data_IF_698364629679
#
_entry.id   IF_698364629679
#
_cell.length_a   1.000
_cell.length_b   1.000
_cell.length_c   1.000
_cell.angle_alpha   90.00
_cell.angle_beta   90.00
_cell.angle_gamma   90.00
#
_symmetry.space_group_name_H-M   'P 1'
#
loop_
_entity.id
_entity.type
_entity.pdbx_description
1 polymer ?
#
# COMPACT_ATOMS: atom_id res chain seq x y z
N UNK A 1 8.76 -4.19 -25.85
CA UNK A 1 9.61 -4.27 -25.37
C UNK A 1 9.08 -4.70 -23.53
N UNK A 2 8.15 -3.81 -22.95
CA UNK A 2 7.62 -4.54 -22.14
C UNK A 2 6.67 -5.91 -22.05
N UNK A 3 6.31 -6.45 -23.26
CA UNK A 3 5.62 -7.66 -23.25
C UNK A 3 6.30 -8.45 -23.48
N UNK A 4 8.00 -8.16 -24.22
CA UNK A 4 8.54 -9.25 -24.08
C UNK A 4 10.03 -9.92 -22.71
N UNK A 5 9.27 -9.25 -21.60
CA UNK A 5 9.91 -9.80 -20.67
C UNK A 5 9.62 -11.13 -20.34
N UNK A 6 10.08 -11.93 -19.86
CA UNK A 6 9.37 -13.45 -19.64
C UNK A 6 8.95 -13.48 -18.32
N UNK A 7 9.07 -12.71 -17.28
CA UNK A 7 8.23 -12.61 -16.11
C UNK A 7 7.04 -12.35 -16.44
N UNK A 8 6.29 -11.45 -17.71
CA UNK A 8 5.14 -11.36 -18.09
C UNK A 8 4.91 -12.63 -19.01
N UNK A 9 5.57 -13.91 -19.21
CA UNK A 9 4.95 -15.41 -19.87
C UNK A 9 3.40 -15.90 -18.95
N UNK A 10 3.30 -15.30 -18.03
CA UNK A 10 2.23 -15.91 -17.63
C UNK A 10 1.02 -14.95 -17.85
N UNK A 11 -0.08 -15.68 -17.91
CA UNK A 11 -1.22 -15.63 -18.93
C UNK A 11 -1.96 -14.24 -18.10
N UNK A 12 -1.63 -13.69 -17.18
CA UNK A 12 -2.52 -13.58 -16.72
C UNK A 12 -1.72 -12.12 -15.69
N UNK A 13 -2.29 -10.77 -15.24
CA UNK A 13 -1.66 -10.01 -14.79
C UNK A 13 -2.47 -9.39 -13.55
N UNK A 14 -2.59 -9.24 -12.50
CA UNK A 14 -3.34 -8.51 -11.63
C UNK A 14 -3.40 -7.04 -11.54
N UNK A 15 -4.12 -6.28 -11.24
CA UNK A 15 -3.56 -4.58 -11.42
C UNK A 15 -4.74 -3.59 -10.65
N UNK A 16 -5.09 -2.63 -9.69
CA UNK A 16 -5.32 -1.56 -9.87
C UNK A 16 -6.08 -0.93 -10.89
N UNK A 17 -7.02 -0.67 -11.25
CA UNK A 17 -7.97 0.25 -12.54
C UNK A 17 -8.51 1.75 -11.92
N UNK A 18 -8.24 2.25 -12.18
CA UNK A 18 -9.13 3.79 -12.16
C UNK A 18 -9.34 4.30 -13.37
N UNK A 19 -10.77 4.42 -12.94
CA UNK A 19 -10.99 5.33 -14.37
C UNK A 19 -11.17 6.80 -14.01
N UNK A 20 -10.50 7.38 -14.74
CA UNK A 20 -10.26 8.94 -14.78
C UNK A 20 -11.48 9.43 -15.19
N UNK A 21 -11.79 10.85 -14.93
CA UNK A 21 -12.92 11.70 -15.46
C UNK A 21 -12.25 12.35 -16.78
N UNK A 22 -13.32 13.15 -17.40
CA UNK A 22 -13.30 13.78 -18.56
C UNK A 22 -12.27 14.76 -18.76
N UNK A 23 -11.56 14.36 -17.82
CA UNK A 23 -10.00 15.24 -18.25
C UNK A 23 -8.77 14.69 -18.17
N UNK A 24 -8.70 13.37 -18.28
CA UNK A 24 -7.56 12.56 -18.04
C UNK A 24 -5.99 13.09 -18.15
N UNK A 25 -6.22 14.27 -19.18
CA UNK A 25 -4.71 15.34 -19.40
C UNK A 25 -4.68 15.97 -18.48
N UNK A 26 -5.55 16.59 -17.44
CA UNK A 26 -5.29 17.15 -16.18
C UNK A 26 -5.54 16.60 -14.69
N UNK A 27 -5.38 15.11 -14.95
CA UNK A 27 -5.14 14.41 -13.94
C UNK A 27 -4.20 14.42 -13.00
N UNK A 28 -3.96 14.86 -11.66
CA UNK A 28 -3.30 14.92 -10.72
C UNK A 28 -3.39 13.82 -10.12
N UNK A 29 -1.93 13.37 -9.15
CA UNK A 29 -1.72 12.70 -8.66
C UNK A 29 -3.03 12.27 -7.42
N UNK A 30 -3.58 12.85 -7.03
CA UNK A 30 -5.01 12.97 -6.08
C UNK A 30 -6.03 12.14 -6.62
N UNK A 31 -6.29 12.60 -8.21
CA UNK A 31 -7.12 11.68 -8.97
C UNK A 31 -7.00 10.39 -9.23
N UNK A 32 -5.90 10.00 -8.91
CA UNK A 32 -5.11 8.48 -9.47
C UNK A 32 -5.36 7.60 -8.33
N UNK A 33 -5.56 8.70 -6.87
CA UNK A 33 -5.92 7.48 -5.90
C UNK A 33 -4.09 7.53 -4.84
N UNK A 34 -3.42 8.04 -5.26
CA UNK A 34 -1.77 8.34 -4.82
C UNK A 34 -1.50 9.60 -4.38
N UNK A 35 -0.66 9.77 -3.69
CA UNK A 35 -0.05 11.41 -2.69
C UNK A 35 0.25 12.12 -3.27
N UNK A 36 0.04 13.81 -3.29
CA UNK A 36 0.17 14.43 -4.38
C UNK A 36 1.66 15.16 -4.22
N UNK A 37 2.37 14.54 -3.19
CA UNK A 37 3.82 14.71 -2.73
C UNK A 37 4.80 13.33 -2.76
N UNK A 38 5.99 14.40 -2.27
CA UNK A 38 7.09 13.71 -1.84
C UNK A 38 6.75 13.23 -0.55
N UNK A 39 6.22 14.11 0.47
CA UNK A 39 6.67 13.54 1.94
C UNK A 39 5.17 13.23 2.14
N UNK A 40 4.09 13.17 1.28
CA UNK A 40 2.54 12.78 1.64
C UNK A 40 2.72 10.98 1.84
N UNK A 41 1.94 10.51 3.22
CA UNK A 41 1.25 9.49 3.04
C UNK A 41 -0.37 9.14 2.01
N UNK A 42 -0.64 7.84 1.95
CA UNK A 42 -1.65 7.50 1.37
C UNK A 42 -2.90 8.38 2.72
N UNK A 43 -2.63 8.38 4.00
CA UNK A 43 -3.27 9.78 4.74
C UNK A 43 -3.69 11.10 4.29
N UNK A 44 -2.72 10.91 3.37
CA UNK A 44 -2.77 12.33 2.69
C UNK A 44 -3.62 12.44 1.20
N UNK A 45 -4.07 11.28 0.82
CA UNK A 45 -4.54 11.04 -0.64
C UNK A 45 -5.77 11.14 -0.36
N UNK A 46 -6.65 11.76 -1.03
CA UNK A 46 -8.25 11.73 -1.48
C UNK A 46 -8.57 10.43 -1.04
N UNK A 47 -10.10 10.47 -0.23
CA UNK A 47 -10.15 8.93 0.43
C UNK A 47 -11.17 8.21 -0.78
N UNK A 48 -12.13 9.14 -1.26
CA UNK A 48 -13.45 9.03 -1.52
C UNK A 48 -13.69 9.25 -3.61
N UNK A 49 -14.81 8.98 -4.05
CA UNK A 49 -15.05 9.54 -5.46
C UNK A 49 -14.15 9.28 -6.49
N UNK A 50 -13.65 7.23 -6.05
CA UNK A 50 -13.17 6.96 -7.37
C UNK A 50 -13.79 6.00 -8.23
N UNK A 51 -14.16 6.08 -9.67
CA UNK A 51 -14.28 4.57 -9.95
C UNK A 51 -13.09 3.34 -10.20
N UNK A 52 -12.67 2.61 -9.02
CA UNK A 52 -11.87 1.69 -8.98
C UNK A 52 -12.01 0.56 -8.81
N UNK A 53 -11.13 -0.33 -9.50
CA UNK A 53 -11.47 -2.07 -8.96
C UNK A 53 -10.20 -2.50 -9.40
N UNK A 54 -10.32 -3.33 -8.32
CA UNK A 54 -8.89 -4.46 -8.49
C UNK A 54 -9.44 -5.56 -9.90
N UNK A 55 -8.87 -5.84 -11.47
CA UNK A 55 -9.06 -6.55 -12.40
C UNK A 55 -7.72 -7.38 -12.42
N UNK A 56 -8.10 -8.83 -13.26
CA UNK A 56 -7.20 -9.60 -13.96
C UNK A 56 -7.55 -9.16 -15.65
N UNK A 57 -6.26 -9.04 -15.74
CA UNK A 57 -5.93 -8.88 -17.58
C UNK A 57 -5.34 -10.18 -17.29
N UNK A 58 -5.98 -11.08 -18.73
CA UNK A 58 -5.21 -12.04 -19.51
C UNK A 58 -5.42 -11.74 -21.14
N UNK A 59 -4.38 -12.92 -21.94
CA UNK A 59 -4.74 -12.44 -23.49
C UNK A 59 -3.81 -11.36 -23.66
N UNK A 60 -2.27 -10.89 -22.22
CA UNK A 60 -1.72 -9.23 -22.95
C UNK A 60 -0.69 -9.18 -24.79
N UNK A 61 -0.59 -10.53 -24.84
CA UNK A 61 0.02 -10.64 -25.83
C UNK A 61 -0.71 -10.41 -27.42
N UNK A 62 -2.18 -10.94 -27.02
CA UNK A 62 -3.19 -11.06 -28.03
C UNK A 62 -3.74 -10.11 -28.18
N UNK A 63 -4.60 -9.34 -29.78
CA UNK A 63 -4.89 -8.53 -30.01
C UNK A 63 -6.18 -7.79 -28.95
N UNK A 64 -6.58 -8.74 -28.66
CA UNK A 64 -8.06 -8.30 -27.42
C UNK A 64 -7.68 -8.45 -25.88
N UNK A 65 -6.83 -8.08 -25.13
CA UNK A 65 -6.67 -8.04 -24.02
C UNK A 65 -8.63 -7.92 -23.48
N UNK A 66 -8.23 -9.38 -22.48
CA UNK A 66 -9.38 -9.43 -21.74
C UNK A 66 -9.68 -9.01 -20.03
N UNK A 67 -10.22 -8.26 -19.41
CA UNK A 67 -10.39 -7.46 -18.53
C UNK A 67 -11.30 -8.17 -17.72
N UNK A 68 -11.13 -8.21 -16.47
CA UNK A 68 -12.42 -9.47 -15.61
C UNK A 68 -12.00 -8.40 -14.22
N UNK A 69 -12.98 -8.27 -13.75
CA UNK A 69 -13.35 -7.46 -12.83
C UNK A 69 -13.16 -8.21 -11.54
N UNK A 70 -12.46 -8.44 -10.27
CA UNK A 70 -12.40 -9.20 -9.44
C UNK A 70 -12.92 -8.62 -7.94
N UNK A 71 -12.38 -7.41 -7.74
CA UNK A 71 -13.45 -6.36 -6.78
C UNK A 71 -13.80 -5.16 -7.34
N UNK A 72 -14.67 -4.48 -6.42
CA UNK A 72 -14.84 -3.10 -6.72
C UNK A 72 -15.16 -2.59 -5.57
N UNK A 73 -14.79 -1.16 -4.77
CA UNK A 73 -15.53 -0.88 -3.68
C UNK A 73 -16.74 -0.14 -3.58
N UNK A 74 -17.60 -0.43 -3.04
CA UNK A 74 -18.86 0.28 -3.27
C UNK A 74 -18.78 1.29 -2.84
N UNK A 75 -18.13 2.02 -1.77
CA UNK A 75 -18.26 3.24 -1.64
C UNK A 75 -17.24 4.30 -2.30
N UNK A 76 -17.17 4.08 -3.42
CA UNK A 76 -16.21 4.89 -4.09
C UNK A 76 -14.98 5.16 -3.49
N UNK A 77 -14.34 4.30 -2.98
CA UNK A 77 -12.57 4.70 -2.40
C UNK A 77 -11.97 4.06 -3.55
N UNK A 78 -10.48 4.37 -3.63
CA UNK A 78 -9.54 4.15 -3.88
C UNK A 78 -9.05 2.74 -3.88
N UNK A 79 -8.33 2.05 -4.51
CA UNK A 79 -7.76 1.11 -4.60
C UNK A 79 -6.13 1.20 -4.73
N UNK A 80 -5.40 0.73 -3.35
CA UNK A 80 -4.10 1.20 -3.48
C UNK A 80 -2.86 -0.02 -2.99
N UNK A 81 -1.73 0.29 -3.19
CA UNK A 81 -0.79 -1.28 -2.51
C UNK A 81 -0.91 -2.34 -2.61
N UNK A 82 -1.69 -2.79 -4.10
CA UNK A 82 -1.98 -4.27 -4.68
C UNK A 82 -0.92 -5.43 -4.35
N UNK A 83 -1.01 -6.37 -3.41
CA UNK A 83 -0.03 -7.05 -3.03
C UNK A 83 -0.60 -8.57 -3.08
N UNK A 84 0.03 -9.50 -4.21
CA UNK A 84 -0.55 -10.86 -4.39
C UNK A 84 0.03 -11.69 -3.13
N UNK A 85 -0.61 -12.21 -2.71
CA UNK A 85 -0.56 -13.51 -1.41
C UNK A 85 0.64 -14.80 -2.13
N UNK A 86 1.51 -15.14 -1.15
CA UNK A 86 2.15 -16.45 -1.50
C UNK A 86 2.00 -17.74 -2.46
N UNK A 87 0.65 -17.33 -2.23
CA UNK A 87 -0.09 -18.95 -2.72
C UNK A 87 -0.63 -18.60 -3.87
N UNK A 88 -0.70 -17.27 -4.30
CA UNK A 88 -1.14 -16.89 -5.82
C UNK A 88 -3.04 -16.91 -5.83
N UNK A 89 -3.86 -17.13 -4.79
CA UNK A 89 -5.30 -16.84 -4.83
C UNK A 89 -6.01 -16.03 -4.24
N UNK A 90 -5.12 -14.95 -3.64
CA UNK A 90 -5.79 -13.81 -3.44
C UNK A 90 -4.89 -12.46 -2.94
N UNK A 91 -5.34 -11.55 -2.74
CA UNK A 91 -4.22 -10.26 -2.67
C UNK A 91 -4.94 -9.38 -1.91
N UNK A 92 -3.65 -8.70 -1.11
CA UNK A 92 -4.12 -7.63 -0.30
C UNK A 92 -3.82 -6.46 -0.86
N UNK A 93 -4.87 -5.21 -0.55
CA UNK A 93 -4.89 -3.73 -0.78
C UNK A 93 -5.19 -3.16 0.01
N UNK A 94 -4.96 -1.65 0.37
CA UNK A 94 -6.12 -0.40 0.89
C UNK A 94 -6.76 0.13 0.35
N UNK A 95 -7.66 0.01 1.33
CA UNK A 95 -8.75 0.92 0.80
C UNK A 95 -9.37 2.13 2.34
N UNK A 96 -10.39 2.75 1.67
CA UNK A 96 -11.00 3.30 2.89
C UNK A 96 -12.47 2.67 3.43
N UNK A 97 -12.22 2.32 4.87
CA UNK A 97 -13.32 1.88 5.52
C UNK A 97 -15.15 2.79 5.74
N UNK A 98 -16.23 2.46 5.86
CA UNK A 98 -17.11 2.99 5.76
C UNK A 98 -17.29 4.60 6.53
N UNK A 99 -16.00 4.36 7.57
CA UNK A 99 -15.64 5.68 8.10
C UNK A 99 -15.15 6.61 7.60
N UNK A 100 -14.60 6.26 6.82
CA UNK A 100 -13.41 7.24 6.00
C UNK A 100 -11.45 6.93 5.99
N UNK A 101 -11.62 6.22 7.09
CA UNK A 101 -9.98 5.92 7.39
C UNK A 101 -9.60 5.06 6.50
N UNK A 102 -8.17 4.85 6.31
CA UNK A 102 -7.73 3.91 5.51
C UNK A 102 -7.09 2.45 6.67
N UNK A 103 -7.78 1.45 5.93
CA UNK A 103 -7.49 0.22 6.36
C UNK A 103 -6.81 -1.03 4.94
N UNK A 104 -6.29 -1.70 5.72
CA UNK A 104 -5.56 -3.23 4.77
C UNK A 104 -6.97 -4.34 5.13
N UNK A 105 -7.10 -4.45 3.60
CA UNK A 105 -8.44 -5.38 3.21
C UNK A 105 -7.36 -6.85 2.11
N UNK A 106 -8.22 -7.63 2.15
CA UNK A 106 -8.02 -9.17 1.42
C UNK A 106 -9.08 -8.98 0.43
N UNK A 107 -8.99 -9.45 -0.74
CA UNK A 107 -10.49 -10.39 -1.15
C UNK A 107 -9.05 -11.77 -2.69
N UNK A 108 -10.26 -13.13 -2.53
CA UNK A 108 -9.62 -13.55 -3.35
C UNK A 108 -9.33 -13.28 -4.71
N UNK A 109 -8.91 -13.80 -5.77
CA UNK A 109 -9.10 -13.60 -6.74
C UNK A 109 -10.00 -14.25 -7.52
N UNK A 110 -11.06 -15.30 -7.28
CA UNK A 110 -11.98 -15.49 -7.63
C UNK A 110 -13.29 -14.43 -7.32
N UNK A 111 -12.93 -13.74 -6.66
CA UNK A 111 -14.46 -12.31 -6.42
C UNK A 111 -14.66 -12.23 -4.55
N UNK A 112 -14.41 -13.86 -4.32
CA UNK A 112 -15.09 -14.05 -2.98
C UNK A 112 -13.98 -13.28 -1.80
N UNK A 113 -14.75 -13.40 -0.42
CA UNK A 113 -13.77 -14.11 0.68
C UNK A 113 -13.17 -12.12 0.86
N UNK A 114 -13.95 -10.96 0.32
CA UNK A 114 -13.77 -9.90 1.22
C UNK A 114 -13.71 -9.83 2.39
N UNK A 115 -12.21 -9.47 2.81
CA UNK A 115 -12.66 -9.28 4.32
C UNK A 115 -11.37 -8.08 5.01
N UNK A 116 -11.31 -7.14 5.85
CA UNK A 116 -10.75 -6.56 6.85
C UNK A 116 -9.18 -7.00 7.31
N UNK A 117 -8.41 -6.89 6.85
CA UNK A 117 -7.09 -7.67 7.45
C UNK A 117 -6.57 -7.60 9.18
N UNK A 118 -6.38 -5.78 9.00
CA UNK A 118 -6.00 -5.38 10.29
C UNK A 118 -7.29 -4.83 11.59
N UNK A 119 -7.33 -5.15 12.21
CA UNK A 119 -8.49 -4.71 13.45
C UNK A 119 -7.99 -4.09 14.60
N UNK A 120 -8.36 -2.90 14.58
CA UNK A 120 -7.77 -1.91 15.77
C UNK A 120 -8.76 -1.34 16.58
N UNK A 121 -8.93 -1.12 17.75
CA UNK A 121 -9.90 -0.34 18.60
C UNK A 121 -9.54 1.45 18.40
N UNK A 122 -8.42 1.90 18.23
CA UNK A 122 -8.40 3.15 18.41
C UNK A 122 -8.62 3.78 17.27
N UNK A 123 -9.54 4.92 17.49
CA UNK A 123 -10.30 5.55 16.31
C UNK A 123 -9.38 6.15 15.42
N UNK A 124 -8.16 7.05 15.94
CA UNK A 124 -7.69 7.21 15.14
C UNK A 124 -6.34 6.96 14.17
N UNK A 125 -6.44 5.64 14.34
CA UNK A 125 -5.39 4.75 13.89
C UNK A 125 -5.74 4.19 12.48
N UNK A 126 -4.71 4.94 11.17
CA UNK A 126 -4.81 4.18 9.69
C UNK A 126 -4.13 3.22 9.58
N UNK A 127 -4.48 2.30 8.56
CA UNK A 127 -3.51 1.19 8.42
C UNK A 127 -3.12 1.53 6.36
N UNK A 128 -2.53 1.27 5.90
CA UNK A 128 -2.41 1.38 4.34
C UNK A 128 -0.90 0.83 3.82
N UNK A 129 -0.39 0.22 2.67
CA UNK A 129 0.57 -0.19 2.38
C UNK A 129 1.12 -1.33 2.98
N UNK A 130 0.27 -2.16 3.43
CA UNK A 130 0.21 -3.85 4.00
C UNK A 130 1.32 -4.28 3.10
N UNK A 131 1.89 -5.57 3.68
CA UNK A 131 2.81 -6.42 3.26
C UNK A 131 1.95 -8.02 3.69
N UNK A 132 2.12 -8.81 3.11
CA UNK A 132 2.35 -10.64 4.01
C UNK A 132 3.63 -10.88 4.30
N UNK A 133 3.71 -10.96 5.43
CA UNK A 133 4.87 -12.17 5.94
C UNK A 133 4.81 -13.67 6.07
N UNK A 134 5.57 -14.75 5.66
CA UNK A 134 5.46 -15.88 5.37
C UNK A 134 5.02 -16.45 6.66
N UNK A 135 5.01 -16.24 7.76
CA UNK A 135 4.47 -16.66 8.96
C UNK A 135 3.00 -16.03 9.59
N UNK A 136 2.25 -15.16 8.31
CA UNK A 136 0.95 -14.90 8.86
C UNK A 136 0.56 -13.57 8.93
N UNK A 137 1.81 -12.80 9.69
CA UNK A 137 1.60 -11.89 9.87
C UNK A 137 1.40 -10.69 9.21
N UNK A 138 1.68 -9.83 9.64
CA UNK A 138 1.13 -8.11 8.52
C UNK A 138 2.29 -6.87 8.94
N UNK A 139 3.15 -6.66 7.97
CA UNK A 139 3.88 -4.98 8.43
C UNK A 139 2.22 -4.43 7.23
N UNK A 140 2.61 -3.08 7.89
CA UNK A 140 2.04 -2.31 7.34
C UNK A 140 2.25 -0.88 7.70
N UNK A 141 1.85 0.23 6.61
CA UNK A 141 2.35 2.08 7.67
C UNK A 141 0.88 2.19 8.46
N UNK A 142 1.20 2.66 9.05
CA UNK A 142 0.50 3.35 10.10
C UNK A 142 0.82 4.95 10.82
N UNK A 143 -0.02 5.58 10.60
CA UNK A 143 0.20 7.01 11.51
C UNK A 143 0.27 6.71 13.01
N UNK A 144 0.54 5.57 13.72
CA UNK A 144 0.62 4.81 15.18
C UNK A 144 1.53 5.90 15.90
N UNK A 145 2.33 6.88 15.21
CA UNK A 145 3.48 7.62 15.98
C UNK A 145 2.94 8.87 16.69
N UNK A 146 1.52 9.36 16.04
CA UNK A 146 0.98 10.80 15.78
C UNK A 146 1.50 11.71 15.78
N UNK A 147 2.70 12.18 14.95
CA UNK A 147 3.29 12.87 14.17
C UNK A 147 2.97 13.41 12.93
N UNK A 148 3.00 14.68 13.14
CA UNK A 148 3.06 15.37 11.71
C UNK A 148 4.60 15.85 11.15
N UNK A 149 4.38 15.75 9.81
CA UNK A 149 6.06 16.03 9.03
C UNK A 149 5.74 17.64 9.03
N UNK A 150 7.22 18.31 10.33
CA UNK A 150 7.02 19.75 10.28
C UNK A 150 7.40 21.05 9.34
N UNK A 151 7.72 20.13 8.51
CA UNK A 151 8.20 21.41 7.15
C UNK A 151 6.90 21.52 6.72
N UNK A 152 5.65 21.42 7.07
CA UNK A 152 4.46 21.17 6.05
C UNK A 152 3.42 21.37 7.47
N UNK A 153 3.98 21.96 8.54
CA UNK A 153 3.49 22.41 9.48
C UNK A 153 2.33 21.22 9.96
N UNK A 154 2.86 19.92 10.00
CA UNK A 154 2.19 18.66 10.52
C UNK A 154 0.79 18.12 10.00
N UNK A 155 0.12 18.94 8.73
CA UNK A 155 -0.67 18.96 8.01
C UNK A 155 -0.54 17.05 7.57
N UNK A 156 0.42 16.78 6.89
CA UNK A 156 0.36 15.39 6.54
C UNK A 156 1.59 14.77 7.89
N UNK A 157 0.45 13.26 8.22
CA UNK A 157 0.91 12.36 8.75
C UNK A 157 2.05 11.74 8.83
N UNK A 158 3.49 11.39 9.62
CA UNK A 158 4.45 10.68 9.77
C UNK A 158 4.19 8.91 9.66
N UNK A 159 4.13 8.76 8.23
CA UNK A 159 3.96 6.91 7.78
C UNK A 159 5.03 6.35 8.72
N UNK A 160 4.40 5.51 9.70
CA UNK A 160 5.60 4.33 10.60
C UNK A 160 4.75 3.05 10.51
N UNK A 161 5.98 2.16 10.44
CA UNK A 161 5.66 0.59 10.22
C UNK A 161 4.95 0.13 11.64
N UNK A 162 4.23 -0.66 11.72
CA UNK A 162 3.48 -1.49 12.29
C UNK A 162 3.56 -2.78 12.14
N UNK A 163 3.95 -4.28 12.71
CA UNK A 163 3.75 -5.23 12.64
C UNK A 163 2.42 -5.57 13.70
N UNK A 164 1.13 -5.89 12.87
CA UNK A 164 0.37 -6.61 13.54
C UNK A 164 0.20 -8.34 12.89
N UNK A 165 -0.22 -8.99 14.55
CA UNK A 165 -0.46 -10.43 14.91
C UNK A 165 -2.04 -10.41 14.25
N UNK A 166 -2.80 -11.38 13.31
CA UNK A 166 -3.96 -11.29 13.61
C UNK A 166 -4.20 -12.52 14.71
N UNK A 167 -4.03 -13.55 14.62
CA UNK A 167 -4.41 -14.49 16.39
C UNK A 167 -4.59 -13.73 17.14
N UNK A 168 -3.40 -12.83 17.42
CA UNK A 168 -3.85 -11.93 18.89
C UNK A 168 -4.15 -10.58 18.69
N UNK A 169 -4.30 -10.12 17.94
CA UNK A 169 -5.10 -8.60 17.57
C UNK A 169 -4.09 -7.63 17.81
N UNK A 170 -2.50 -8.17 18.01
CA UNK A 170 -1.90 -7.36 18.52
C UNK A 170 -1.02 -6.53 17.76
N UNK A 171 -0.53 -5.62 18.17
CA UNK A 171 0.06 -4.42 17.21
C UNK A 171 1.71 -3.89 18.09
N UNK A 172 2.46 -3.78 16.95
CA UNK A 172 3.83 -3.20 17.51
C UNK A 172 4.39 -2.11 16.39
N UNK A 173 4.67 -1.08 17.14
CA UNK A 173 5.48 -0.27 16.04
C UNK A 173 6.67 -0.70 16.10
N UNK A 174 7.16 -0.81 14.27
CA UNK A 174 8.62 -1.20 14.26
C UNK A 174 9.44 0.08 13.93
N UNK A 175 9.12 1.13 13.37
CA UNK A 175 10.02 2.56 13.54
C UNK A 175 9.50 3.54 13.74
N UNK A 176 10.43 4.14 13.96
CA UNK A 176 10.54 5.21 15.14
C UNK A 176 11.01 6.26 14.29
N UNK A 177 11.55 6.91 13.48
CA UNK A 177 11.75 7.84 12.89
C UNK A 177 10.75 9.28 12.63
N UNK A 178 11.50 10.44 12.45
CA UNK A 178 10.53 11.48 12.75
C UNK A 178 10.21 11.80 10.78
N UNK A 179 11.07 10.87 10.30
CA UNK A 179 10.14 11.31 8.40
C UNK A 179 9.54 9.42 8.33
N UNK A 180 9.30 9.69 7.14
CA UNK A 180 8.34 8.63 6.96
C UNK A 180 8.52 7.39 6.53
N UNK A 181 7.98 6.24 6.73
CA UNK A 181 8.67 5.11 6.33
C UNK A 181 7.87 4.51 5.23
N UNK A 182 8.54 4.15 4.02
CA UNK A 182 7.28 3.24 2.65
C UNK A 182 7.41 2.30 2.26
N UNK A 183 6.43 1.43 2.08
CA UNK A 183 6.55 0.42 0.50
C UNK A 183 7.27 -0.72 1.34
N UNK A 184 6.74 -1.18 2.48
CA UNK A 184 7.57 -2.70 2.89
C UNK A 184 7.39 -3.86 1.68
N UNK A 185 8.60 -4.55 1.67
CA UNK A 185 8.85 -5.86 0.74
C UNK A 185 9.30 -6.27 1.46
N UNK A 186 8.98 -7.93 1.76
CA UNK A 186 9.72 -8.97 1.97
C UNK A 186 10.73 -9.92 0.64
N UNK A 187 12.23 -9.50 1.15
CA UNK A 187 13.24 -10.34 0.61
C UNK A 187 13.22 -11.75 1.23
N UNK A 188 14.17 -12.42 -0.26
CA UNK A 188 14.45 -13.50 -0.69
C UNK A 188 15.41 -13.81 0.65
N UNK A 189 15.75 -13.11 1.63
CA UNK A 189 16.14 -13.81 2.57
C UNK A 189 15.48 -13.52 3.69
N UNK A 190 14.35 -13.24 3.78
CA UNK A 190 13.42 -13.02 4.83
C UNK A 190 13.40 -11.83 5.97
N UNK A 191 14.20 -11.23 5.06
CA UNK A 191 14.35 -9.40 5.31
C UNK A 191 13.41 -8.42 4.77
N UNK A 192 12.69 -7.72 5.44
CA UNK A 192 12.20 -6.62 4.79
C UNK A 192 12.51 -5.23 4.47
N UNK A 193 12.73 -5.26 2.80
CA UNK A 193 13.01 -4.05 2.08
C UNK A 193 12.07 -2.51 2.26
N UNK A 194 12.34 -1.22 2.64
CA UNK A 194 11.49 -0.40 2.59
C UNK A 194 12.13 1.00 2.35
N UNK A 195 11.46 1.86 2.02
CA UNK A 195 11.91 2.96 1.85
C UNK A 195 11.71 3.79 2.71
N UNK A 196 13.23 5.40 3.15
CA UNK A 196 12.39 5.78 4.55
C UNK A 196 12.66 7.34 3.73
N UNK A 197 12.14 8.22 3.79
CA UNK A 197 12.40 10.00 3.48
C UNK A 197 13.07 9.93 5.11
N UNK A 198 14.48 10.92 4.39
CA UNK A 198 15.69 11.53 5.24
C UNK A 198 15.86 12.58 5.29
N UNK A 199 14.77 13.34 5.92
CA UNK A 199 14.92 14.65 5.71
C UNK A 199 15.79 15.83 6.86
N UNK A 200 15.47 15.01 8.02
CA UNK A 200 15.81 15.71 9.48
C UNK A 200 17.73 15.55 9.73
N UNK A 201 18.41 15.14 8.70
CA UNK A 201 20.03 15.23 9.08
C UNK A 201 20.37 15.25 7.87
N UNK A 202 19.61 14.96 6.56
CA UNK A 202 19.87 15.54 5.36
C UNK A 202 19.22 16.55 4.65
N UNK A 203 19.99 17.57 4.45
CA UNK A 203 18.81 18.86 3.50
C UNK A 203 18.25 18.03 2.34
N UNK A 204 18.51 17.40 2.10
CA UNK A 204 17.92 16.78 0.79
C UNK A 204 16.22 16.42 0.89
N UNK A 205 15.37 17.03 0.51
CA UNK A 205 13.97 17.18 0.11
C UNK A 205 13.27 16.02 -0.17
N UNK A 206 14.52 15.39 -1.41
CA UNK A 206 13.94 14.37 -2.16
C UNK A 206 14.87 13.24 -1.79
N UNK A 207 15.03 12.77 -0.74
CA UNK A 207 15.92 11.73 -0.16
C UNK A 207 15.22 10.73 -0.13
N UNK A 208 15.80 9.45 -0.90
CA UNK A 208 14.53 8.16 -0.04
C UNK A 208 16.17 7.46 -0.04
N UNK A 209 16.13 7.00 0.80
CA UNK A 209 16.71 5.57 1.32
C UNK A 209 16.16 4.20 1.13
N UNK A 210 16.85 3.26 0.65
CA UNK A 210 16.37 1.99 0.76
C UNK A 210 17.01 1.59 1.84
N UNK A 211 15.97 1.08 2.71
CA UNK A 211 16.58 0.43 4.27
C UNK A 211 15.90 -1.28 4.11
N UNK A 212 16.55 -1.92 4.93
CA UNK A 212 15.62 -2.82 5.44
C UNK A 212 16.07 -3.19 6.80
N UNK A 213 15.54 -4.46 7.10
CA UNK A 213 15.44 -4.42 8.59
C UNK A 213 14.68 -6.18 8.86
N UNK A 214 14.95 -6.54 10.44
CA UNK A 214 14.45 -7.85 10.31
C UNK A 214 12.88 -7.73 10.65
N UNK A 215 12.03 -8.89 10.42
CA UNK A 215 10.07 -8.49 10.45
C UNK A 215 9.91 -8.60 11.81
N UNK A 216 11.07 -8.15 12.90
CA UNK A 216 10.33 -7.49 14.37
C UNK A 216 11.19 -6.09 14.27
N UNK A 217 11.46 -5.93 12.88
CA UNK A 217 12.16 -4.10 13.37
C UNK A 217 13.20 -3.99 13.34
N UNK A 218 14.24 -5.27 14.15
CA UNK A 218 15.72 -5.34 14.50
C UNK A 218 16.21 -4.97 13.26
N UNK A 219 17.51 -4.68 13.78
CA UNK A 219 18.30 -4.13 12.69
C UNK A 219 18.31 -3.27 11.14
N UNK A 220 18.12 -2.31 11.74
CA UNK A 220 17.77 -1.61 10.83
C UNK A 220 19.22 -1.00 10.16
N UNK A 221 19.05 -1.12 8.74
CA UNK A 221 20.34 -0.87 7.87
C UNK A 221 19.81 -0.35 6.70
N UNK A 222 21.05 0.93 6.11
CA UNK A 222 20.59 0.86 4.33
C UNK A 222 20.98 0.08 3.57
N UNK A 223 20.40 -0.44 2.02
CA UNK A 223 20.64 -1.27 1.92
C UNK A 223 22.27 -0.83 0.69
#
# INVERSE_FOLDING_TARGET
ILLANPFLDGDKVLAARFKLGVNAHKAMAPDLGTQGNNWSNQESARRMGFDADIVELSNLRGEDVQVRSIYKPENGSSVADLRMHWDGDRAMFTQTMPDKRWNVFEVKLDGTGFKQLIHNEEPDLEFYDGTYLPDGRIIANSNIGYQGVPCVSGDDPVGNMVLYTPDTKSLRRLTFDQDANWNPVVMNNGRVMYTRWEYTDLTHYYSRIVMNMNPDGTEQKAL
#
